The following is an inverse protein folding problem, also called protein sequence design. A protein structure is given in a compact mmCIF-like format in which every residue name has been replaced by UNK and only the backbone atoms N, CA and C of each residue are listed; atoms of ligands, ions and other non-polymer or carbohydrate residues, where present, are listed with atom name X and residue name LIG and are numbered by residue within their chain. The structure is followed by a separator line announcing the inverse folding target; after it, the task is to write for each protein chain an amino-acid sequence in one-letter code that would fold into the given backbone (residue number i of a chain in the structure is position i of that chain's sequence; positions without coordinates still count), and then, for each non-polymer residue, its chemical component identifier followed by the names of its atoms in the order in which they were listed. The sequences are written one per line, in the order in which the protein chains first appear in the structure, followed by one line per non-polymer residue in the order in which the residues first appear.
data_IF_098247017709
#
_entry.id   IF_098247017709
#
_cell.length_a   1.000
_cell.length_b   1.000
_cell.length_c   1.000
_cell.angle_alpha   90.00
_cell.angle_beta   90.00
_cell.angle_gamma   90.00
#
_symmetry.space_group_name_H-M   'P 1'
#
loop_
_entity.id
_entity.type
_entity.pdbx_description
1 polymer ?
#
# COMPACT_ATOMS: atom_id res chain seq x y z
N UNK A 1 36.13 -35.60 10.77
CA UNK A 1 34.67 -35.35 10.29
C UNK A 1 34.19 -34.34 9.85
N UNK A 2 33.44 -34.51 8.25
CA UNK A 2 33.16 -32.97 8.06
C UNK A 2 32.09 -32.75 8.69
N UNK A 3 32.10 -31.27 9.07
CA UNK A 3 30.62 -30.40 9.27
C UNK A 3 29.83 -29.67 8.19
N UNK A 4 29.11 -30.22 7.57
CA UNK A 4 28.76 -29.53 6.37
C UNK A 4 27.48 -28.98 6.62
N UNK A 5 28.18 -27.73 7.18
CA UNK A 5 27.57 -26.11 6.93
C UNK A 5 26.84 -26.31 6.24
N UNK A 6 25.53 -26.70 6.05
CA UNK A 6 24.34 -26.36 4.91
C UNK A 6 24.88 -24.73 4.43
N UNK A 7 25.29 -25.06 3.29
CA UNK A 7 25.35 -23.81 2.53
C UNK A 7 23.63 -23.24 1.72
N UNK A 8 23.01 -22.81 2.64
CA UNK A 8 21.31 -22.00 2.38
C UNK A 8 21.87 -21.30 1.54
N UNK A 9 22.18 -21.53 0.15
CA UNK A 9 21.83 -20.23 -0.44
C UNK A 9 20.84 -19.48 -0.32
N UNK A 10 21.07 -17.98 -0.22
CA UNK A 10 19.94 -17.19 -0.10
C UNK A 10 19.11 -17.25 -1.06
N UNK A 11 18.28 -18.38 -1.04
CA UNK A 11 17.10 -18.22 -2.21
C UNK A 11 16.25 -16.73 -2.25
N UNK A 12 16.19 -16.10 -3.04
CA UNK A 12 15.50 -14.76 -3.56
C UNK A 12 14.29 -15.78 -2.53
N UNK A 13 13.44 -14.87 -1.60
CA UNK A 13 12.30 -15.36 -0.94
C UNK A 13 11.30 -14.95 -2.19
N UNK A 14 10.69 -16.05 -2.52
CA UNK A 14 10.02 -16.15 -3.71
C UNK A 14 8.12 -15.87 -3.03
N UNK A 15 8.02 -15.97 -1.82
CA UNK A 15 6.86 -15.19 -1.33
C UNK A 15 7.02 -13.12 -1.68
N UNK A 16 8.19 -12.62 -0.88
CA UNK A 16 8.44 -11.57 -1.25
C UNK A 16 8.43 -10.84 -2.47
N UNK A 17 8.82 -11.77 -3.47
CA UNK A 17 8.95 -11.27 -4.92
C UNK A 17 6.90 -11.38 -5.68
N UNK A 18 6.06 -12.38 -4.78
CA UNK A 18 5.24 -11.94 -5.08
C UNK A 18 4.33 -10.95 -4.36
N UNK A 19 4.58 -10.86 -3.22
CA UNK A 19 3.89 -9.93 -3.26
C UNK A 19 4.30 -8.44 -3.27
N UNK A 20 5.73 -8.52 -3.44
CA UNK A 20 5.95 -7.01 -3.78
C UNK A 20 5.63 -6.50 -5.22
N UNK A 21 5.51 -7.65 -6.37
CA UNK A 21 4.71 -7.74 -7.54
C UNK A 21 3.09 -6.79 -7.26
N UNK A 22 2.48 -7.72 -6.31
CA UNK A 22 0.88 -7.94 -5.85
C UNK A 22 1.02 -6.27 -4.96
N UNK A 23 1.66 -5.47 -4.49
CA UNK A 23 1.59 -4.56 -3.79
C UNK A 23 2.03 -3.30 -4.97
N UNK A 24 2.86 -3.42 -6.03
CA UNK A 24 2.96 -2.76 -7.42
C UNK A 24 1.93 -2.48 -7.87
N UNK A 25 0.98 -3.24 -8.44
CA UNK A 25 -0.07 -3.43 -9.07
C UNK A 25 -1.32 -2.72 -7.66
N UNK A 26 -1.45 -2.73 -6.72
CA UNK A 26 -1.93 -1.67 -5.70
C UNK A 26 -2.11 -0.54 -5.73
N UNK A 27 -0.34 0.00 -5.38
CA UNK A 27 -0.20 1.28 -5.91
C UNK A 27 -0.50 1.77 -7.17
N UNK A 28 -0.61 1.20 -8.48
CA UNK A 28 -0.97 1.24 -9.41
C UNK A 28 -2.88 1.62 -9.47
N UNK A 29 -3.18 1.12 -8.81
CA UNK A 29 -4.92 1.12 -8.22
C UNK A 29 -5.05 2.07 -7.52
N UNK A 30 -4.55 2.10 -6.76
CA UNK A 30 -4.98 3.56 -5.84
C UNK A 30 -4.70 4.58 -6.18
N UNK A 31 -3.20 4.63 -7.43
CA UNK A 31 -3.22 5.62 -7.88
C UNK A 31 -5.00 6.44 -8.81
N UNK A 32 -5.58 5.33 -9.15
CA UNK A 32 -6.64 5.33 -10.15
C UNK A 32 -7.78 5.86 -8.94
N UNK A 33 -7.69 5.52 -8.12
CA UNK A 33 -8.69 5.66 -6.94
C UNK A 33 -8.69 7.11 -6.62
N UNK A 34 -7.65 7.21 -6.10
CA UNK A 34 -6.93 9.04 -6.01
C UNK A 34 -7.78 9.80 -6.88
N UNK A 35 -7.23 9.53 -8.46
CA UNK A 35 -8.33 10.12 -9.49
C UNK A 35 -9.47 10.59 -9.63
N UNK A 36 -10.00 9.64 -9.06
CA UNK A 36 -11.50 9.42 -8.75
C UNK A 36 -12.25 10.20 -7.57
N UNK A 37 -11.88 9.71 -6.48
CA UNK A 37 -11.80 10.67 -5.53
C UNK A 37 -11.82 11.97 -5.47
N UNK A 38 -10.44 12.55 -6.04
CA UNK A 38 -10.45 13.98 -6.12
C UNK A 38 -11.33 14.73 -6.95
N UNK A 39 -11.59 14.14 -8.57
CA UNK A 39 -12.54 14.77 -9.47
C UNK A 39 -14.11 14.64 -8.44
N UNK A 40 -14.60 14.20 -7.57
CA UNK A 40 -15.83 13.73 -6.88
C UNK A 40 -15.30 14.55 -5.98
N UNK A 41 -14.50 15.30 -4.93
CA UNK A 41 -13.90 16.29 -3.99
C UNK A 41 -14.24 17.64 -4.89
N UNK A 42 -13.73 18.22 -5.72
CA UNK A 42 -14.17 18.78 -6.63
C UNK A 42 -15.88 19.68 -7.00
N UNK A 43 -16.33 18.22 -7.69
CA UNK A 43 -17.67 18.28 -7.44
C UNK A 43 -18.64 18.73 -6.44
N UNK A 44 -18.19 18.30 -5.23
CA UNK A 44 -18.70 18.29 -4.04
C UNK A 44 -18.66 19.56 -3.79
N UNK A 45 -17.46 20.25 -3.97
CA UNK A 45 -16.56 22.04 -3.33
C UNK A 45 -17.29 22.93 -4.58
N UNK A 46 -18.03 22.51 -6.00
CA UNK A 46 -18.67 23.08 -6.91
C UNK A 46 -20.19 23.60 -6.47
N UNK A 47 -20.77 22.33 -5.56
CA UNK A 47 -22.38 21.95 -5.12
C UNK A 47 -22.75 22.75 -3.70
N UNK A 48 -21.45 22.50 -2.98
CA UNK A 48 -21.87 22.31 -1.37
C UNK A 48 -21.42 23.33 -0.87
N UNK A 49 -20.57 23.40 -0.96
CA UNK A 49 -19.11 24.63 -0.77
C UNK A 49 -18.29 23.81 0.39
N UNK A 50 -18.01 22.31 1.01
CA UNK A 50 -16.87 21.88 1.53
C UNK A 50 -16.90 20.39 1.24
N UNK A 51 -15.91 20.39 1.15
CA UNK A 51 -15.40 18.77 0.91
C UNK A 51 -16.08 18.07 1.91
N UNK A 52 -16.36 16.29 1.22
CA UNK A 52 -16.78 15.42 1.87
C UNK A 52 -15.72 15.00 2.94
N UNK A 53 -16.80 15.18 4.07
CA UNK A 53 -15.98 15.12 5.17
C UNK A 53 -15.40 13.02 5.27
N UNK A 54 -16.33 12.10 5.02
CA UNK A 54 -16.08 10.82 4.64
C UNK A 54 -15.02 10.55 3.91
N UNK A 55 -15.07 11.05 2.58
CA UNK A 55 -13.99 10.61 1.42
C UNK A 55 -12.85 11.46 2.24
N UNK A 56 -12.67 12.59 2.57
CA UNK A 56 -11.24 12.75 3.49
C UNK A 56 -10.45 11.91 4.47
N UNK A 57 -11.73 11.54 5.57
CA UNK A 57 -10.90 10.46 6.10
C UNK A 57 -10.75 9.19 5.50
N UNK A 58 -11.18 8.67 4.48
CA UNK A 58 -11.10 7.48 3.82
C UNK A 58 -9.45 7.90 3.00
N UNK A 59 -9.40 9.00 2.35
CA UNK A 59 -8.11 9.38 1.56
C UNK A 59 -6.65 9.46 2.75
N UNK A 60 -7.43 9.88 3.94
CA UNK A 60 -6.24 9.96 5.20
C UNK A 60 -5.69 8.53 5.24
N UNK A 61 -6.97 7.88 5.54
CA UNK A 61 -6.52 6.36 5.59
C UNK A 61 -5.92 5.72 4.71
N UNK A 62 -6.15 6.39 3.27
CA UNK A 62 -5.41 5.26 2.27
C UNK A 62 -4.04 6.18 1.79
N UNK A 63 -3.82 7.47 2.20
CA UNK A 63 -2.48 8.16 2.12
C UNK A 63 -1.41 7.21 3.40
N UNK A 64 -2.05 6.68 4.66
CA UNK A 64 -0.64 5.68 5.32
C UNK A 64 -0.43 4.82 4.77
N UNK A 65 -1.99 3.69 4.35
CA UNK A 65 -1.89 2.86 3.68
C UNK A 65 -0.14 2.74 2.09
N UNK A 66 -0.81 4.04 1.36
CA UNK A 66 -0.01 3.73 0.08
C UNK A 66 1.53 4.38 1.07
N UNK A 67 2.06 4.33 2.15
CA UNK A 67 2.75 4.86 2.52
C UNK A 67 3.75 3.34 2.56
N UNK A 68 3.02 2.89 3.20
CA UNK A 68 3.06 1.21 3.86
C UNK A 68 3.17 0.31 2.94
N UNK A 69 2.91 0.50 1.88
CA UNK A 69 3.18 -0.49 0.40
C UNK A 69 4.55 0.18 -0.48
N UNK A 70 4.71 1.34 -0.19
CA UNK A 70 5.85 2.39 -0.60
C UNK A 70 6.79 1.43 0.40
N UNK A 71 7.17 1.69 1.88
CA UNK A 71 8.25 1.28 2.19
C UNK A 71 8.16 -0.22 2.20
N UNK A 72 7.24 -1.18 1.85
CA UNK A 72 7.52 -2.54 1.80
C UNK A 72 8.07 -2.96 0.15
N UNK A 73 7.14 -2.77 -0.55
CA UNK A 73 8.08 -2.77 -2.27
C UNK A 73 9.39 -1.92 -2.54
N UNK A 74 9.71 -0.94 -1.63
CA UNK A 74 10.82 -0.18 -1.15
C UNK A 74 12.11 -0.99 -0.52
N UNK A 75 11.77 -2.58 -0.24
CA UNK A 75 12.57 -2.82 1.03
C UNK A 75 13.00 -2.25 2.45
N UNK A 76 12.55 -0.59 2.47
CA UNK A 76 12.48 -0.04 3.71
C UNK A 76 11.73 -0.83 4.81
N UNK A 77 10.76 -2.07 4.98
CA UNK A 77 9.98 -2.58 5.86
C UNK A 77 9.64 -3.61 5.27
N UNK A 78 9.91 -4.99 6.28
CA UNK A 78 9.55 -6.71 6.16
C UNK A 78 7.82 -6.34 6.86
N UNK A 79 7.38 -5.63 7.32
CA UNK A 79 5.91 -5.50 7.85
C UNK A 79 4.67 -5.56 6.11
N UNK A 80 3.96 -6.13 6.47
CA UNK A 80 3.44 -6.68 5.47
C UNK A 80 1.76 -6.24 5.19
N UNK A 81 1.79 -4.83 4.64
CA UNK A 81 0.29 -3.89 4.70
C UNK A 81 -1.11 -5.29 4.60
N UNK A 82 -2.20 -4.44 4.78
CA UNK A 82 -3.06 -4.96 4.52
C UNK A 82 -3.50 -5.28 2.48
N UNK A 83 -3.85 -6.40 2.75
CA UNK A 83 -4.61 -7.47 3.00
C UNK A 83 -4.11 -8.60 4.32
N UNK A 84 -2.32 -8.57 4.12
CA UNK A 84 -2.04 -9.26 5.09
C UNK A 84 -2.05 -8.69 6.63
N UNK A 85 -1.96 -7.44 6.70
CA UNK A 85 -1.88 -7.03 7.83
C UNK A 85 -3.08 -6.19 7.80
N UNK A 86 -3.69 -4.98 8.82
CA UNK A 86 -4.33 -4.29 9.40
C UNK A 86 -4.57 -3.47 8.66
N UNK A 87 -5.77 -2.53 8.21
CA UNK A 87 -5.96 -1.74 7.61
C UNK A 87 -5.76 -0.03 8.60
N UNK A 88 -4.93 0.82 7.86
CA UNK A 88 -4.54 1.88 8.78
C UNK A 88 -5.87 2.54 9.05
N UNK A 89 -5.85 3.03 10.12
CA UNK A 89 -6.84 4.15 10.95
C UNK A 89 -6.12 5.52 11.65
N UNK A 90 -5.78 6.54 10.46
CA UNK A 90 -5.44 7.58 11.04
C UNK A 90 -6.21 9.02 11.56
#
# INVERSE_FOLDING_TARGET
MQNSQNTRSPKPNIERILYTILYLILVRFISMVLFIITITQFIYSWIGGEPNAQLLRFTNNLSEYTKELVLYTSFNSDEKPWPSGEWPTV
#
